data_IF_351565036980
#
_entry.id   IF_351565036980
#
_cell.length_a   1.000
_cell.length_b   1.000
_cell.length_c   1.000
_cell.angle_alpha   90.00
_cell.angle_beta   90.00
_cell.angle_gamma   90.00
#
_symmetry.space_group_name_H-M   'P 1'
#
loop_
_entity.id
_entity.type
_entity.pdbx_description
1 polymer ?
#
# COMPACT_ATOMS: atom_id res chain seq x y z
N UNK A 1 -4.86 5.31 -1.57
CA UNK A 1 -4.47 6.00 -0.82
C UNK A 1 -3.63 6.98 -2.04
N UNK A 2 -3.27 8.15 -1.53
CA UNK A 2 -2.20 8.83 -2.44
C UNK A 2 -0.98 8.57 -1.62
N UNK A 3 -0.26 8.47 -2.28
CA UNK A 3 1.40 7.97 -2.36
C UNK A 3 2.15 9.41 -2.74
N UNK A 4 3.66 9.63 -1.54
CA UNK A 4 3.86 10.27 -1.79
C UNK A 4 5.72 10.41 -1.85
N UNK A 5 6.27 9.83 -2.70
CA UNK A 5 7.93 9.26 -2.76
C UNK A 5 8.76 10.67 -2.56
N UNK A 6 9.94 9.65 -1.55
CA UNK A 6 10.89 10.55 -1.53
C UNK A 6 11.85 10.93 -2.41
N UNK A 7 11.55 12.06 -3.23
CA UNK A 7 12.04 12.57 -4.22
C UNK A 7 13.61 12.98 -4.42
N UNK A 8 14.29 13.13 -3.18
CA UNK A 8 15.99 13.06 -3.23
C UNK A 8 16.40 11.95 -3.03
N UNK A 9 16.12 10.60 -3.19
CA UNK A 9 16.28 9.77 -2.75
C UNK A 9 16.53 8.54 -4.12
N UNK A 10 16.98 7.96 -4.44
CA UNK A 10 17.35 6.92 -6.07
C UNK A 10 15.91 6.40 -6.12
N UNK A 11 14.84 5.63 -5.20
CA UNK A 11 14.03 5.24 -5.20
C UNK A 11 12.87 6.20 -5.94
N UNK A 12 13.06 7.36 -5.67
CA UNK A 12 11.66 8.51 -6.17
C UNK A 12 12.07 9.14 -7.12
N UNK A 13 13.21 8.49 -8.02
CA UNK A 13 13.41 9.13 -9.44
C UNK A 13 12.31 8.81 -10.50
N UNK A 14 12.26 9.73 -11.28
CA UNK A 14 11.18 9.52 -12.41
C UNK A 14 9.44 9.32 -11.47
N UNK A 15 9.24 9.35 -10.20
CA UNK A 15 8.00 8.74 -9.68
C UNK A 15 7.37 9.71 -8.92
N UNK A 16 6.34 10.23 -9.83
CA UNK A 16 5.46 11.43 -8.99
C UNK A 16 4.26 10.84 -7.75
N UNK A 17 3.57 12.06 -7.14
CA UNK A 17 2.79 11.36 -6.29
C UNK A 17 1.54 10.67 -7.08
N UNK A 18 1.70 9.17 -6.57
CA UNK A 18 0.58 8.35 -7.41
C UNK A 18 -0.56 8.11 -6.32
N UNK A 19 -1.79 8.18 -7.05
CA UNK A 19 -3.45 7.22 -6.09
C UNK A 19 -3.14 5.92 -6.81
N UNK A 20 -3.27 5.08 -5.18
CA UNK A 20 -3.22 3.84 -6.00
C UNK A 20 -4.58 3.07 -4.84
N UNK A 21 -5.19 2.36 -5.04
CA UNK A 21 -5.98 1.26 -4.19
C UNK A 21 -5.68 -0.23 -3.82
N UNK A 22 -5.37 -0.20 -2.56
CA UNK A 22 -4.98 -1.46 -2.07
C UNK A 22 -5.02 -1.40 -0.64
N UNK A 23 -4.71 -2.87 -0.34
CA UNK A 23 -4.45 -3.64 1.20
C UNK A 23 -3.57 -2.86 2.13
N UNK A 24 -3.18 -1.61 1.94
CA UNK A 24 -1.98 -0.71 2.79
C UNK A 24 -2.37 -0.88 4.31
N UNK A 25 -1.31 -1.08 4.94
CA UNK A 25 -1.16 -1.64 6.31
C UNK A 25 -0.39 -0.50 6.82
N UNK A 26 -0.98 0.28 7.93
CA UNK A 26 0.06 2.02 8.42
C UNK A 26 -0.16 0.98 10.37
N UNK A 27 0.43 2.23 10.69
CA UNK A 27 1.00 2.00 11.80
C UNK A 27 1.96 1.01 12.61
N UNK A 28 2.63 1.14 11.56
CA UNK A 28 3.59 -0.11 11.85
C UNK A 28 4.51 0.20 12.66
N UNK A 29 5.30 -1.28 13.42
CA UNK A 29 5.73 -0.80 14.55
C UNK A 29 7.46 -0.54 13.93
N UNK A 30 7.68 0.34 13.82
CA UNK A 30 8.95 1.00 13.17
C UNK A 30 10.04 0.67 14.49
N UNK A 31 11.45 0.17 13.72
CA UNK A 31 12.16 0.35 15.18
C UNK A 31 12.23 1.83 15.80
N UNK A 32 12.43 1.99 16.60
CA UNK A 32 12.62 2.85 17.46
C UNK A 32 14.19 4.10 16.45
N UNK A 33 13.87 5.27 15.56
CA UNK A 33 15.01 6.24 15.32
C UNK A 33 16.39 5.60 16.40
N UNK A 34 16.34 5.72 17.57
CA UNK A 34 17.68 5.22 18.85
C UNK A 34 17.91 3.78 18.13
N UNK A 35 16.81 2.84 17.89
CA UNK A 35 17.42 1.32 17.42
C UNK A 35 17.74 1.03 16.37
N UNK A 36 17.17 1.66 15.29
CA UNK A 36 17.73 1.79 13.63
C UNK A 36 17.89 3.00 13.25
N UNK A 37 19.13 3.39 13.46
CA UNK A 37 19.31 4.62 12.70
C UNK A 37 19.19 4.79 11.09
N UNK A 38 19.47 3.61 10.55
CA UNK A 38 19.17 2.79 8.91
C UNK A 38 18.12 2.71 8.56
N UNK A 39 16.65 2.62 9.10
CA UNK A 39 15.81 2.86 8.76
C UNK A 39 14.91 3.88 9.07
N UNK A 40 14.61 3.93 7.36
CA UNK A 40 13.86 5.38 7.29
C UNK A 40 12.23 4.79 5.74
N UNK A 41 11.78 6.01 5.90
CA UNK A 41 10.37 5.87 4.50
C UNK A 41 11.18 6.01 3.31
N UNK A 42 10.38 5.53 2.24
CA UNK A 42 11.24 6.08 1.02
C UNK A 42 9.99 6.44 0.14
N UNK A 43 8.25 5.95 0.55
CA UNK A 43 6.91 6.05 0.34
C UNK A 43 6.00 6.72 1.38
N UNK A 44 5.50 7.80 1.53
CA UNK A 44 4.42 7.62 2.55
C UNK A 44 2.87 8.16 2.17
N UNK A 45 1.89 7.53 2.90
CA UNK A 45 0.40 8.20 2.89
C UNK A 45 -0.40 8.96 4.36
N UNK A 46 -1.00 9.63 3.91
CA UNK A 46 -1.94 10.24 5.18
C UNK A 46 -3.06 8.84 4.95
N UNK A 47 -3.49 8.77 6.35
CA UNK A 47 -4.43 7.51 6.27
C UNK A 47 -5.87 8.77 6.85
N UNK A 48 -6.87 8.56 5.66
CA UNK A 48 -8.17 9.74 6.72
C UNK A 48 -9.01 8.66 7.43
N UNK A 49 -10.10 8.73 7.73
CA UNK A 49 -10.90 7.58 8.34
C UNK A 49 -11.53 6.76 7.32
N UNK A 50 -12.02 7.81 6.13
CA UNK A 50 -12.45 6.67 4.91
C UNK A 50 -11.02 5.41 4.69
N UNK A 51 -9.99 6.09 4.54
CA UNK A 51 -8.89 4.39 4.38
C UNK A 51 -9.20 3.71 5.89
N UNK A 52 -10.10 3.99 6.84
CA UNK A 52 -10.31 3.05 8.04
C UNK A 52 -10.99 1.62 7.90
N UNK A 53 -12.48 2.34 7.34
CA UNK A 53 -13.79 1.21 6.64
C UNK A 53 -13.57 1.03 5.13
N UNK A 54 -13.90 -0.32 5.15
CA UNK A 54 -13.93 -1.15 3.63
C UNK A 54 -14.74 -1.56 3.84
N UNK A 55 -15.15 -0.74 2.31
CA UNK A 55 -16.57 -1.81 1.86
C UNK A 55 -17.97 -1.44 3.13
N UNK A 56 -18.33 -0.54 3.69
CA UNK A 56 -18.93 -0.24 4.73
C UNK A 56 -18.94 -0.66 6.24
N UNK A 57 -17.96 -1.57 6.29
CA UNK A 57 -17.60 -2.47 7.01
C UNK A 57 -16.49 -2.02 8.25
N UNK A 58 -17.06 -2.05 9.52
CA UNK A 58 -16.38 -1.47 10.74
C UNK A 58 -15.45 -2.34 11.30
N UNK A 59 -15.42 -3.63 10.45
CA UNK A 59 -14.94 -5.02 10.66
C UNK A 59 -13.43 -4.54 11.00
N UNK A 60 -12.59 -3.60 10.35
CA UNK A 60 -11.49 -3.65 10.63
C UNK A 60 -10.89 -2.18 11.86
N UNK A 61 -11.78 -1.37 12.33
CA UNK A 61 -11.69 -0.60 13.22
C UNK A 61 -10.23 -0.71 13.92
N UNK A 62 -9.20 0.39 14.07
CA UNK A 62 -8.17 0.00 14.91
C UNK A 62 -7.99 1.48 15.98
N UNK A 63 -8.58 1.32 17.15
CA UNK A 63 -8.29 2.51 17.98
C UNK A 63 -6.82 3.13 17.66
N UNK A 64 -5.50 2.32 17.86
CA UNK A 64 -4.00 2.48 17.66
C UNK A 64 -4.56 2.82 16.52
N UNK A 65 -4.67 2.56 14.98
CA UNK A 65 -4.58 3.06 13.86
C UNK A 65 -5.47 4.21 13.75
N UNK A 66 -6.35 4.17 14.11
CA UNK A 66 -7.29 5.85 14.73
C UNK A 66 -6.48 7.24 14.79
N UNK A 67 -5.69 7.00 16.32
CA UNK A 67 -4.51 7.81 17.00
C UNK A 67 -3.95 8.48 15.98
N UNK A 68 -3.20 7.52 14.73
CA UNK A 68 -2.56 8.22 13.22
C UNK A 68 -3.05 8.48 12.05
N UNK A 69 -4.54 8.85 12.79
CA UNK A 69 -4.73 9.56 11.05
C UNK A 69 -4.47 10.92 11.14
N UNK A 70 -4.25 11.64 10.04
CA UNK A 70 -3.66 12.94 9.54
C UNK A 70 -2.77 12.89 9.48
N UNK A 71 -1.66 11.81 9.71
CA UNK A 71 -0.21 11.42 10.09
C UNK A 71 0.22 10.51 8.78
N UNK A 72 1.94 11.36 8.23
CA UNK A 72 2.31 10.07 7.31
C UNK A 72 2.69 9.05 8.23
N UNK A 73 2.45 8.16 7.55
CA UNK A 73 2.93 6.45 7.42
C UNK A 73 3.29 5.86 6.56
N UNK A 74 4.60 5.27 6.73
CA UNK A 74 5.11 4.60 5.49
C UNK A 74 4.41 3.77 5.16
N UNK A 75 4.88 3.32 3.38
CA UNK A 75 4.19 2.48 3.17
C UNK A 75 5.47 1.60 2.36
N UNK A 76 6.09 2.52 2.29
CA UNK A 76 7.91 1.41 1.49
C UNK A 76 8.66 2.30 2.29
N UNK A 77 9.37 1.49 3.35
CA UNK A 77 10.68 2.16 3.67
C UNK A 77 11.96 1.14 3.29
N UNK A 78 12.60 1.46 3.74
CA UNK A 78 14.28 0.98 4.22
C UNK A 78 15.42 0.71 4.75
N UNK A 79 15.91 -0.20 5.27
CA UNK A 79 16.97 -0.09 5.95
C UNK A 79 18.45 -0.10 4.98
N UNK A 80 19.55 1.13 5.29
CA UNK A 80 20.48 1.14 4.28
C UNK A 80 21.22 1.34 5.37
N UNK A 81 22.40 0.37 5.83
CA UNK A 81 23.10 0.28 7.01
C UNK A 81 24.78 0.95 6.41
N UNK A 82 25.40 1.18 6.76
CA UNK A 82 27.15 2.32 5.94
C UNK A 82 27.67 0.64 5.74
N UNK A 83 27.47 0.23 6.28
CA UNK A 83 27.90 -1.39 5.94
C UNK A 83 27.40 -2.61 5.76
N UNK A 84 26.87 -3.17 4.99
CA UNK A 84 25.91 -4.63 4.90
C UNK A 84 24.85 -4.41 3.47
N UNK A 85 24.37 -5.20 3.93
CA UNK A 85 23.30 -4.93 2.81
C UNK A 85 22.12 -4.20 2.84
N UNK A 86 21.34 -3.79 1.98
CA UNK A 86 20.22 -2.97 1.76
C UNK A 86 19.33 -3.87 2.15
N UNK A 87 18.01 -3.39 2.23
CA UNK A 87 16.45 -3.79 2.14
C UNK A 87 15.43 -2.74 2.32
N UNK A 88 14.51 -3.65 1.76
CA UNK A 88 13.17 -2.74 1.94
C UNK A 88 11.89 -3.54 2.08
N UNK A 89 11.31 -2.58 2.55
CA UNK A 89 9.32 -3.39 2.60
C UNK A 89 8.80 -2.71 2.09
N UNK A 90 7.30 -3.02 1.67
CA UNK A 90 6.64 -2.56 0.82
C UNK A 90 5.18 -3.04 1.54
N UNK A 91 4.62 -2.38 1.75
CA UNK A 91 2.90 -2.62 2.30
C UNK A 91 1.68 -2.74 1.14
N UNK A 92 1.79 -2.63 0.11
CA UNK A 92 1.37 -3.27 -0.93
C UNK A 92 1.20 -4.10 -1.86
N UNK A 93 0.98 -4.43 -3.01
CA UNK A 93 1.10 -5.50 -3.75
C UNK A 93 -0.12 -6.56 -3.93
N UNK A 94 -0.93 -6.12 -3.06
CA UNK A 94 -2.29 -7.29 -2.58
C UNK A 94 -3.24 -7.08 -3.67
N UNK A 95 -3.27 -5.61 -4.41
CA UNK A 95 -4.57 -5.95 -5.48
C UNK A 95 -3.81 -5.89 -6.88
N UNK A 96 -3.76 -7.38 -7.60
CA UNK A 96 -2.66 -7.17 -8.75
C UNK A 96 -3.03 -6.18 -9.90
N UNK A 97 -4.41 -5.12 -10.21
CA UNK A 97 -4.50 -4.30 -10.91
C UNK A 97 -3.70 -2.96 -10.82
N UNK A 98 -2.79 -2.97 -9.57
CA UNK A 98 -1.97 -1.70 -9.19
C UNK A 98 -0.56 -1.90 -10.23
N UNK A 99 -0.34 -2.77 -10.66
CA UNK A 99 0.87 -3.23 -11.73
C UNK A 99 0.68 -2.78 -12.76
N UNK A 100 -0.71 -2.12 -13.08
CA UNK A 100 -0.61 -1.40 -14.36
C UNK A 100 -0.12 0.30 -13.93
N UNK A 101 -0.44 0.95 -12.79
CA UNK A 101 -0.02 2.22 -12.55
C UNK A 101 1.45 2.22 -12.84
N UNK A 102 2.05 2.83 -13.93
CA UNK A 102 3.22 3.07 -14.32
C UNK A 102 4.32 3.58 -13.32
N UNK A 103 3.95 4.78 -12.35
CA UNK A 103 4.48 5.67 -11.38
C UNK A 103 4.41 3.95 -9.97
N UNK A 104 3.50 3.58 -9.94
CA UNK A 104 3.78 2.11 -8.57
C UNK A 104 4.71 1.20 -9.04
N UNK A 105 4.56 0.82 -10.27
CA UNK A 105 5.96 0.02 -10.96
C UNK A 105 7.38 0.45 -10.64
N UNK A 106 7.17 1.75 -11.47
CA UNK A 106 8.33 2.36 -11.51
C UNK A 106 9.26 2.01 -9.89
N UNK A 107 8.22 2.98 -8.50
CA UNK A 107 8.33 3.28 -7.68
C UNK A 107 9.15 1.68 -7.26
N UNK A 108 8.69 0.58 -7.59
CA UNK A 108 9.18 -1.01 -6.79
C UNK A 108 10.39 -1.22 -7.60
N UNK A 109 9.92 -0.98 -8.97
CA UNK A 109 11.35 -1.10 -9.85
C UNK A 109 13.06 -0.63 -9.65
N UNK A 110 12.69 0.96 -9.05
CA UNK A 110 13.75 1.56 -8.86
C UNK A 110 14.05 1.10 -7.11
N UNK A 111 13.08 0.40 -6.41
CA UNK A 111 13.77 -0.19 -4.79
C UNK A 111 14.26 -1.06 -5.14
N UNK A 112 13.75 -2.00 -6.23
CA UNK A 112 14.83 -3.13 -6.57
C UNK A 112 15.62 -3.17 -7.13
N UNK A 113 15.76 -2.44 -7.95
CA UNK A 113 17.56 -1.56 -8.51
C UNK A 113 18.46 -1.27 -7.43
N UNK A 114 17.88 -0.25 -6.50
CA UNK A 114 18.92 0.02 -5.55
C UNK A 114 19.09 -0.42 -4.06
N UNK A 115 17.80 -1.92 -3.75
CA UNK A 115 18.29 -2.65 -3.28
C UNK A 115 19.52 -3.72 -3.68
N UNK A 116 19.67 -4.00 -4.87
CA UNK A 116 20.86 -4.63 -5.38
C UNK A 116 21.63 -3.64 -5.68
N UNK A 117 22.19 -2.48 -5.47
CA UNK A 117 23.24 -1.72 -5.79
C UNK A 117 23.74 -1.31 -6.80
N UNK A 118 22.16 -1.50 -7.83
CA UNK A 118 22.78 -1.11 -9.36
C UNK A 118 21.88 0.67 -9.48
N UNK A 119 22.44 1.08 -10.13
CA UNK A 119 22.39 2.61 -10.16
C UNK A 119 20.54 2.75 -10.98
N UNK A 120 19.57 3.99 -10.28
CA UNK A 120 18.90 3.95 -11.12
C UNK A 120 18.55 5.10 -11.48
N UNK A 121 18.49 5.08 -13.08
CA UNK A 121 18.35 6.19 -13.89
C UNK A 121 17.55 7.28 -13.67
N UNK A 122 17.47 8.68 -13.56
CA UNK A 122 17.51 9.62 -13.35
C UNK A 122 15.33 9.85 -13.26
N UNK A 123 15.15 9.37 -14.63
CA UNK A 123 13.81 8.94 -14.99
C UNK A 123 13.27 7.56 -14.27
N UNK A 124 13.42 7.38 -13.73
CA UNK A 124 13.64 5.75 -13.10
C UNK A 124 13.67 4.98 -14.18
N UNK A 125 13.41 3.44 -13.39
CA UNK A 125 13.49 2.08 -13.95
C UNK A 125 12.49 2.15 -15.10
N UNK A 126 13.03 2.10 -16.63
CA UNK A 126 11.91 1.98 -17.24
C UNK A 126 10.85 0.57 -17.24
N UNK A 127 9.56 0.51 -17.73
CA UNK A 127 8.44 -0.83 -17.96
C UNK A 127 8.26 -0.57 -18.74
N UNK A 128 7.28 -1.63 -19.12
CA UNK A 128 6.64 -1.88 -20.20
C UNK A 128 5.10 -1.16 -19.89
N UNK A 129 4.46 -0.70 -20.65
CA UNK A 129 2.75 -0.38 -20.74
C UNK A 129 2.01 -1.39 -20.32
N UNK A 130 1.45 -1.59 -19.20
CA UNK A 130 0.80 -3.02 -18.69
C UNK A 130 -0.76 -2.70 -19.61
N UNK A 131 -0.92 -3.44 -20.71
CA UNK A 131 -2.39 -3.74 -20.98
C UNK A 131 -3.42 -4.46 -19.80
N UNK A 132 -4.64 -4.40 -20.53
CA UNK A 132 -5.70 -5.12 -19.76
C UNK A 132 -5.73 -6.71 -20.38
N UNK A 133 -4.92 -6.94 -21.43
CA UNK A 133 -4.42 -8.47 -21.49
C UNK A 133 -3.37 -8.92 -20.94
N UNK A 134 -2.21 -8.41 -20.45
CA UNK A 134 -1.34 -8.95 -19.82
C UNK A 134 -1.46 -8.74 -18.30
N UNK A 135 -2.44 -7.80 -17.94
CA UNK A 135 -3.17 -8.11 -16.28
C UNK A 135 -3.62 -9.45 -15.86
N UNK A 136 -3.91 -10.05 -17.13
CA UNK A 136 -5.25 -11.05 -17.14
C UNK A 136 -4.51 -11.90 -17.70
N UNK A 137 -3.16 -12.28 -17.77
CA UNK A 137 -2.09 -13.58 -18.45
C UNK A 137 -1.82 -14.36 -17.13
N UNK A 138 -1.91 -15.68 -16.83
CA UNK A 138 -1.51 -16.37 -15.98
C UNK A 138 -2.37 -16.32 -14.61
N UNK A 139 -3.31 -15.76 -14.52
CA UNK A 139 -4.53 -15.68 -13.56
C UNK A 139 -4.51 -17.24 -13.21
N UNK A 140 -3.85 -18.21 -12.36
CA UNK A 140 -4.21 -19.33 -11.76
C UNK A 140 -5.83 -19.66 -11.02
N UNK A 141 -6.64 -18.39 -11.52
CA UNK A 141 -7.70 -18.43 -10.19
C UNK A 141 -9.33 -18.98 -11.50
N UNK A 142 -9.37 -20.13 -11.56
CA UNK A 142 -10.46 -20.45 -12.17
C UNK A 142 -12.16 -20.40 -11.82
N UNK A 143 -12.42 -19.74 -10.10
CA UNK A 143 -13.36 -19.18 -9.26
C UNK A 143 -13.58 -17.88 -10.42
N UNK A 144 -12.78 -17.18 -10.92
CA UNK A 144 -12.55 -15.73 -10.81
C UNK A 144 -12.96 -15.65 -12.52
N UNK A 145 -14.17 -15.84 -12.66
CA UNK A 145 -14.76 -15.46 -13.94
C UNK A 145 -14.38 -13.64 -15.06
N UNK A 146 -14.13 -13.05 -13.97
CA UNK A 146 -13.94 -11.67 -14.43
C UNK A 146 -12.73 -11.27 -14.69
N UNK A 147 -12.67 -10.37 -16.06
CA UNK A 147 -11.37 -10.04 -16.00
C UNK A 147 -11.30 -8.93 -15.01
N UNK A 148 -9.77 -8.69 -15.17
CA UNK A 148 -9.45 -7.81 -14.45
C UNK A 148 -9.38 -6.33 -14.89
N UNK A 149 -9.66 -5.55 -14.48
CA UNK A 149 -10.02 -3.92 -15.39
C UNK A 149 -8.33 -2.91 -15.15
N UNK A 150 -8.30 -2.29 -16.23
CA UNK A 150 -7.43 -1.19 -15.72
C UNK A 150 -7.40 -0.18 -14.62
N UNK A 151 -6.77 -0.13 -13.73
CA UNK A 151 -7.27 1.39 -12.84
C UNK A 151 -7.52 2.31 -13.78
N UNK A 152 -8.56 2.98 -13.29
CA UNK A 152 -9.32 4.17 -13.48
C UNK A 152 -9.33 5.34 -12.45
N UNK A 153 -9.54 6.19 -12.37
CA UNK A 153 -10.00 7.21 -11.59
C UNK A 153 -11.69 6.63 -10.46
N UNK A 154 -12.21 6.07 -10.99
CA UNK A 154 -13.56 5.61 -10.36
C UNK A 154 -13.29 4.10 -9.80
N UNK A 155 -12.33 3.50 -10.15
CA UNK A 155 -11.99 1.67 -9.54
C UNK A 155 -10.82 1.94 -8.41
N UNK A 156 -10.54 3.46 -8.47
CA UNK A 156 -9.04 3.79 -7.58
C UNK A 156 -10.14 4.60 -6.44
N UNK A 157 -11.32 4.66 -6.19
CA UNK A 157 -12.28 5.40 -5.75
C UNK A 157 -12.81 4.74 -4.30
N UNK A 158 -12.29 5.10 -2.75
CA UNK A 158 -12.47 4.07 -1.89
C UNK A 158 -13.85 4.62 -1.56
N UNK A 159 -15.09 4.00 -1.79
CA UNK A 159 -16.13 4.01 -1.14
C UNK A 159 -16.30 4.32 0.64
N UNK A 160 -17.09 5.47 0.67
CA UNK A 160 -17.11 5.80 2.50
C UNK A 160 -17.85 5.01 3.71
N UNK A 161 -17.20 4.33 3.87
CA UNK A 161 -17.90 3.30 5.10
C UNK A 161 -18.72 4.35 6.38
N UNK A 162 -18.94 3.25 6.84
CA UNK A 162 -19.65 3.70 8.37
C UNK A 162 -18.41 3.69 9.82
N UNK A 163 -18.30 4.58 10.46
CA UNK A 163 -17.63 4.78 11.44
C UNK A 163 -18.18 3.70 12.70
N UNK A 164 -17.54 2.42 13.31
CA UNK A 164 -18.15 1.97 14.56
C UNK A 164 -18.65 2.53 15.10
N UNK A 165 -19.67 2.00 16.02
CA UNK A 165 -19.86 2.73 17.29
C UNK A 165 -18.78 1.96 18.51
N UNK A 166 -17.84 2.47 19.61
CA UNK A 166 -17.17 1.61 20.36
C UNK A 166 -17.88 1.06 21.64
N UNK A 167 -17.55 0.36 22.09
CA UNK A 167 -17.55 -0.48 23.51
C UNK A 167 -17.01 1.20 24.41
N UNK A 168 -17.55 1.25 25.68
CA UNK A 168 -17.06 2.24 26.75
C UNK A 168 -15.54 1.90 26.41
N UNK A 169 -14.89 0.74 26.70
CA UNK A 169 -13.12 0.24 26.44
C UNK A 169 -12.69 0.38 25.59
N UNK A 170 -13.40 1.26 24.32
CA UNK A 170 -12.90 1.79 22.96
C UNK A 170 -12.67 0.59 21.91
N UNK A 171 -13.17 -0.26 22.51
CA UNK A 171 -13.42 -2.02 21.84
C UNK A 171 -14.29 -1.57 20.59
N UNK A 172 -13.96 -2.75 19.48
CA UNK A 172 -15.17 -3.23 18.61
C UNK A 172 -16.10 -3.81 19.36
N UNK A 173 -17.52 -3.80 19.47
CA UNK A 173 -18.56 -4.82 19.55
C UNK A 173 -18.34 -6.10 18.70
N UNK A 174 -18.47 -7.76 19.83
CA UNK A 174 -18.35 -8.63 19.55
C UNK A 174 -19.16 -9.03 17.75
N UNK A 175 -18.96 -9.80 16.91
CA UNK A 175 -19.24 -10.03 16.07
C UNK A 175 -20.69 -10.39 16.31
N UNK A 176 -21.70 -9.99 15.06
CA UNK A 176 -22.83 -11.01 15.74
C UNK A 176 -23.06 -12.34 14.88
N UNK A 177 -23.35 -13.05 15.10
CA UNK A 177 -23.31 -14.65 15.04
C UNK A 177 -23.24 -15.05 13.80
N UNK A 178 -22.83 -15.31 12.93
CA UNK A 178 -23.18 -16.11 11.48
C UNK A 178 -24.53 -16.60 11.39
N UNK A 179 -25.43 -15.66 10.80
CA UNK A 179 -26.42 -16.67 10.20
C UNK A 179 -26.57 -17.93 9.66
N UNK A 180 -27.08 -18.81 9.74
CA UNK A 180 -26.42 -20.60 9.31
C UNK A 180 -26.79 -20.12 7.52
N UNK A 181 -26.13 -21.00 6.91
CA UNK A 181 -25.99 -21.25 5.57
C UNK A 181 -27.25 -21.40 5.67
N UNK A 182 -28.02 -20.99 4.85
CA UNK A 182 -29.60 -21.75 3.87
C UNK A 182 -28.99 -22.72 3.12
N UNK A 183 -28.65 -24.22 3.30
CA UNK A 183 -28.69 -25.34 2.37
C UNK A 183 -29.12 -25.36 1.38
#
# INVERSE_FOLDING_TARGET
ANITPKKNHPVGRGVDSLTAYDEFYWNLNFPDPGNCKHCYPLATAIPTEKNMIRYGSSKFWNKKAEDKLGTPQALLWCSDPAKGSRGAGFVGGHYHRNWAIENYRKLILNTIAWVARVNVPEDGVPSRVVTKSMLNQNLNRPDFPEEIELPTSEILKQEPGKKPTLGADGRMPPRAPKKPKKK
#
